data_IF_962483194164
#
_entry.id   IF_962483194164
#
_cell.length_a   1.000
_cell.length_b   1.000
_cell.length_c   1.000
_cell.angle_alpha   90.00
_cell.angle_beta   90.00
_cell.angle_gamma   90.00
#
_symmetry.space_group_name_H-M   'P 1'
#
loop_
_entity.id
_entity.type
_entity.pdbx_description
1 polymer ?
#
# COMPACT_ATOMS: atom_id res chain seq x y z
N UNK A 1 4.12 -0.01 4.12
CA UNK A 1 2.47 1.20 4.75
C UNK A 1 2.32 2.30 4.37
N UNK A 2 3.46 3.64 4.48
CA UNK A 2 2.93 5.04 4.04
C UNK A 2 3.72 4.87 2.56
N UNK A 3 3.56 4.23 1.97
CA UNK A 3 3.16 4.55 0.33
C UNK A 3 2.33 3.66 0.03
N UNK A 4 1.51 3.76 -0.99
CA UNK A 4 -0.18 3.68 -1.02
C UNK A 4 -0.87 3.98 0.23
N UNK A 5 -2.21 3.72 -0.01
CA UNK A 5 -3.46 4.52 0.82
C UNK A 5 -2.91 4.74 2.62
N UNK A 6 -1.84 4.54 3.50
CA UNK A 6 -2.02 5.11 4.71
C UNK A 6 -1.20 6.30 4.65
N UNK A 7 -0.39 6.43 3.22
CA UNK A 7 -0.06 8.11 3.04
C UNK A 7 -1.27 8.97 3.07
N UNK A 8 -2.49 8.90 2.78
CA UNK A 8 -3.40 9.98 3.02
C UNK A 8 -3.88 10.43 4.58
N UNK A 9 -3.25 9.43 5.59
CA UNK A 9 -3.14 9.85 6.92
C UNK A 9 -1.75 10.96 7.21
N UNK A 10 -0.86 10.69 6.86
CA UNK A 10 0.10 11.32 6.75
C UNK A 10 -0.05 12.84 6.33
N UNK A 11 -0.81 13.06 4.75
CA UNK A 11 -1.20 13.94 3.85
C UNK A 11 -2.52 14.78 4.97
N UNK A 12 -3.43 14.08 5.59
CA UNK A 12 -4.69 14.72 6.47
C UNK A 12 -3.96 15.04 7.52
N UNK A 13 -2.77 14.27 7.92
CA UNK A 13 -2.21 15.43 9.50
C UNK A 13 -1.82 16.49 9.30
N UNK A 14 -0.52 16.64 8.23
CA UNK A 14 -0.18 17.90 7.72
C UNK A 14 -1.24 18.84 7.40
N UNK A 15 -2.50 18.80 6.78
CA UNK A 15 -3.45 19.31 6.21
C UNK A 15 -4.16 20.02 7.28
N UNK A 16 -4.52 19.26 8.29
CA UNK A 16 -4.99 19.47 9.54
C UNK A 16 -4.31 20.92 10.33
N UNK A 17 -2.70 20.15 10.30
CA UNK A 17 -2.25 21.13 11.33
C UNK A 17 -1.62 22.62 10.21
N UNK A 18 -1.79 22.46 9.09
CA UNK A 18 -1.73 23.53 8.40
C UNK A 18 -2.94 24.55 7.80
N UNK A 19 -3.87 23.87 8.43
CA UNK A 19 -5.34 24.57 8.61
C UNK A 19 -5.64 25.33 9.76
N UNK A 20 -5.08 24.51 11.19
CA UNK A 20 -5.23 25.04 12.35
C UNK A 20 -3.90 26.03 12.64
N UNK A 21 -2.81 26.03 12.32
CA UNK A 21 -1.79 26.96 12.69
C UNK A 21 -2.53 28.10 11.23
N UNK A 22 -3.05 27.95 10.43
CA UNK A 22 -3.81 29.34 9.94
C UNK A 22 -5.11 29.96 10.39
N UNK A 23 -5.17 29.59 11.58
CA UNK A 23 -6.87 29.76 12.54
C UNK A 23 -5.74 30.59 13.60
N UNK A 24 -4.70 29.69 14.31
CA UNK A 24 -3.87 29.80 15.42
C UNK A 24 -3.70 30.79 16.25
N UNK A 25 -3.48 31.66 17.19
CA UNK A 25 -2.63 31.97 18.35
C UNK A 25 -1.83 30.82 19.08
N UNK A 26 -0.50 31.31 19.66
CA UNK A 26 0.29 30.74 20.17
C UNK A 26 -0.03 29.31 20.88
N UNK A 27 -0.85 29.19 22.00
CA UNK A 27 -1.64 28.48 22.42
C UNK A 27 -2.08 27.20 22.18
N UNK A 28 -3.00 27.42 20.90
CA UNK A 28 -3.40 26.77 19.62
C UNK A 28 -2.16 25.21 18.98
N UNK A 29 -0.84 25.73 19.17
CA UNK A 29 -0.13 25.07 18.65
C UNK A 29 0.27 24.07 19.83
N UNK A 30 0.19 24.44 20.97
CA UNK A 30 -0.21 23.21 22.00
C UNK A 30 -0.98 22.17 21.64
N UNK A 31 -2.10 23.01 21.81
CA UNK A 31 -3.44 21.56 21.56
C UNK A 31 -3.11 21.15 20.25
N UNK A 32 -2.71 21.53 19.10
CA UNK A 32 -2.36 20.92 18.02
C UNK A 32 -1.62 19.48 18.57
N UNK A 33 -0.84 20.06 19.18
CA UNK A 33 0.53 18.87 19.36
C UNK A 33 -0.27 17.73 20.09
N UNK A 34 -0.76 18.22 21.23
CA UNK A 34 -1.73 17.59 22.22
C UNK A 34 -3.00 16.19 21.60
N UNK A 35 -3.50 17.05 20.85
CA UNK A 35 -4.61 16.29 20.04
C UNK A 35 -4.07 15.19 18.98
N UNK A 36 -2.70 15.82 18.27
CA UNK A 36 -1.70 14.86 17.34
C UNK A 36 -1.31 13.69 17.93
N UNK A 37 -0.87 14.28 19.36
CA UNK A 37 -0.42 13.32 20.74
C UNK A 37 -1.29 12.21 20.86
N UNK A 38 -2.70 12.83 21.03
CA UNK A 38 -3.33 11.57 21.69
C UNK A 38 -4.32 10.76 20.68
N UNK A 39 -4.33 11.62 19.25
CA UNK A 39 -4.51 10.65 17.67
C UNK A 39 -3.48 9.45 17.67
N UNK A 40 -2.45 10.08 18.07
CA UNK A 40 -1.44 8.53 17.74
C UNK A 40 -1.32 7.57 18.62
N UNK A 41 -1.63 7.90 20.26
CA UNK A 41 -1.93 6.96 21.45
C UNK A 41 -3.49 6.13 20.87
N UNK A 42 -4.70 6.58 20.06
CA UNK A 42 -5.90 6.21 19.94
C UNK A 42 -5.44 4.95 18.51
N UNK A 43 -4.33 5.60 17.99
CA UNK A 43 -3.86 4.25 16.89
C UNK A 43 -2.80 3.72 16.91
N UNK A 44 -2.28 3.47 18.31
CA UNK A 44 -0.85 3.08 18.80
C UNK A 44 -0.87 1.36 18.20
N UNK A 45 -2.20 0.95 18.26
CA UNK A 45 -2.00 -0.44 17.88
C UNK A 45 -1.54 -0.48 16.14
N UNK A 46 -1.90 0.53 15.87
CA UNK A 46 -2.55 0.31 13.91
C UNK A 46 -0.52 0.80 14.17
N UNK A 47 -0.13 1.93 14.35
CA UNK A 47 1.24 2.71 14.26
C UNK A 47 3.01 2.29 14.92
N UNK A 48 2.11 1.74 16.12
CA UNK A 48 3.51 1.20 16.79
C UNK A 48 4.10 -0.37 15.47
N UNK A 49 2.83 -1.40 15.80
CA UNK A 49 3.47 -2.39 14.58
C UNK A 49 3.90 -1.87 13.26
N UNK A 50 3.06 -1.20 12.76
CA UNK A 50 3.88 -0.54 11.16
C UNK A 50 5.32 -0.11 11.69
N UNK A 51 5.66 0.53 12.93
CA UNK A 51 6.82 1.33 12.80
C UNK A 51 8.31 -0.12 13.07
N UNK A 52 7.85 -1.08 13.45
CA UNK A 52 8.22 -1.91 13.83
C UNK A 52 8.53 -2.84 12.23
N UNK A 53 7.60 -3.24 11.47
CA UNK A 53 7.10 -3.89 10.66
C UNK A 53 8.27 -2.79 9.24
N UNK A 54 7.82 -1.54 9.59
CA UNK A 54 8.65 -0.92 7.88
C UNK A 54 10.55 -0.79 8.40
N UNK A 55 11.18 -1.47 9.92
CA UNK A 55 11.99 -1.49 9.79
C UNK A 55 13.20 -2.97 9.41
N UNK A 56 12.31 -3.75 8.72
CA UNK A 56 12.86 -4.48 8.42
C UNK A 56 12.51 -5.03 6.88
N UNK A 57 11.87 -3.14 6.66
CA UNK A 57 10.97 -3.25 4.84
C UNK A 57 11.79 -2.86 3.74
N UNK A 58 11.96 -3.49 2.54
CA UNK A 58 12.48 -2.55 1.62
C UNK A 58 12.59 -1.15 1.52
N UNK A 59 11.59 -0.39 2.17
CA UNK A 59 11.23 0.70 2.38
C UNK A 59 12.28 1.35 3.04
N UNK A 60 13.22 0.92 4.21
CA UNK A 60 13.93 1.67 5.04
C UNK A 60 14.97 2.55 4.20
N UNK A 61 14.95 1.76 3.60
CA UNK A 61 16.40 2.26 2.34
C UNK A 61 16.33 2.47 1.07
N UNK A 62 14.73 2.64 0.84
CA UNK A 62 14.66 3.47 -0.77
C UNK A 62 15.77 4.56 -1.27
N UNK A 63 16.07 3.83 -2.58
CA UNK A 63 16.89 4.91 -3.90
C UNK A 63 16.01 5.88 -4.18
N UNK A 64 16.38 7.07 -4.10
CA UNK A 64 16.09 8.53 -4.17
C UNK A 64 15.67 8.86 -5.34
N UNK A 65 15.20 7.97 -6.73
CA UNK A 65 14.30 7.69 -7.59
C UNK A 65 12.84 7.15 -7.36
N UNK A 66 12.97 5.95 -5.86
CA UNK A 66 11.56 5.54 -5.76
C UNK A 66 10.79 6.43 -5.00
N UNK A 67 11.27 7.37 -4.00
CA UNK A 67 11.13 8.55 -3.35
C UNK A 67 10.36 9.23 -4.14
N UNK A 68 10.76 9.94 -5.72
CA UNK A 68 10.57 10.63 -6.49
C UNK A 68 9.26 9.97 -7.10
N UNK A 69 9.30 8.96 -6.97
CA UNK A 69 8.77 8.37 -8.13
C UNK A 69 7.19 8.99 -8.21
N UNK A 70 6.28 9.20 -9.24
CA UNK A 70 5.20 9.66 -9.93
C UNK A 70 5.11 11.05 -9.00
N UNK A 71 6.38 11.87 -9.13
CA UNK A 71 6.08 13.78 -8.38
C UNK A 71 5.28 14.15 -9.82
N UNK A 72 4.98 14.54 -9.45
CA UNK A 72 3.66 15.81 -10.78
C UNK A 72 4.94 16.90 -11.48
N UNK A 73 5.31 16.82 -12.54
CA UNK A 73 5.76 17.83 -13.62
C UNK A 73 5.24 19.13 -13.63
N UNK A 74 5.64 20.08 -13.69
CA UNK A 74 5.18 21.71 -13.52
C UNK A 74 4.08 21.99 -14.35
N UNK A 75 3.80 21.02 -15.36
CA UNK A 75 3.07 21.32 -16.56
C UNK A 75 2.25 20.19 -16.46
N UNK A 76 1.86 19.40 -15.10
CA UNK A 76 0.75 18.89 -14.79
C UNK A 76 -0.20 19.97 -14.11
N UNK A 77 -0.14 20.72 -13.66
CA UNK A 77 -1.33 22.13 -13.16
C UNK A 77 -1.78 22.26 -14.30
N UNK A 78 -1.40 22.44 -15.64
CA UNK A 78 -2.59 22.53 -16.57
C UNK A 78 -3.51 21.23 -16.55
N UNK A 79 -3.66 20.44 -16.07
CA UNK A 79 -4.47 18.98 -16.12
C UNK A 79 -5.99 19.34 -14.77
N UNK A 80 -5.32 20.25 -13.86
CA UNK A 80 -6.25 21.01 -13.20
C UNK A 80 -7.25 22.36 -13.43
N UNK A 81 -6.32 22.90 -14.85
CA UNK A 81 -7.56 23.53 -16.09
C UNK A 81 -8.61 22.68 -16.95
N UNK A 82 -7.88 21.74 -17.45
CA UNK A 82 -8.07 21.02 -18.41
C UNK A 82 -7.31 19.38 -18.51
N UNK A 83 -8.69 18.44 -17.79
CA UNK A 83 -7.86 16.81 -17.56
C UNK A 83 -7.36 16.35 -19.08
N UNK A 84 -8.12 17.00 -19.67
CA UNK A 84 -7.91 16.15 -21.35
C UNK A 84 -6.61 17.51 -22.45
N UNK A 85 -5.99 18.06 -21.57
CA UNK A 85 -5.23 18.93 -21.99
C UNK A 85 -3.87 18.13 -22.74
N UNK A 86 -3.48 16.91 -22.67
CA UNK A 86 -2.57 16.24 -22.50
C UNK A 86 -3.21 14.49 -23.48
N UNK A 87 -4.60 14.95 -23.89
CA UNK A 87 -5.21 13.88 -24.39
C UNK A 87 -5.42 12.93 -23.46
N UNK A 88 -5.89 11.28 -23.97
CA UNK A 88 -6.53 10.53 -23.03
C UNK A 88 -5.41 8.94 -23.58
N UNK A 89 -4.96 8.20 -22.61
CA UNK A 89 -4.57 7.11 -22.70
C UNK A 89 -5.87 6.13 -23.40
N UNK A 90 -7.21 5.84 -23.50
CA UNK A 90 -8.04 5.43 -24.04
C UNK A 90 -8.34 5.28 -25.38
N UNK A 91 -7.87 5.89 -26.37
CA UNK A 91 -7.59 6.39 -27.56
C UNK A 91 -5.80 6.21 -27.87
N UNK A 92 -4.82 6.64 -27.10
CA UNK A 92 -4.01 6.33 -27.40
C UNK A 92 -3.06 7.64 -27.65
N UNK A 93 -3.73 8.46 -27.33
CA UNK A 93 -3.53 10.16 -27.67
C UNK A 93 -3.00 10.95 -26.48
N UNK A 94 -2.46 9.87 -25.50
CA UNK A 94 -2.20 10.84 -24.12
C UNK A 94 -0.32 10.67 -24.70
N UNK A 95 0.14 12.22 -24.40
CA UNK A 95 1.66 12.75 -25.14
C UNK A 95 2.57 12.62 -23.88
N UNK A 96 2.26 12.23 -22.33
CA UNK A 96 3.29 12.27 -21.28
C UNK A 96 3.52 10.89 -21.38
N UNK A 97 4.48 10.98 -20.32
CA UNK A 97 5.27 9.56 -19.82
C UNK A 97 3.28 8.74 -19.59
N UNK A 98 3.46 7.61 -20.28
CA UNK A 98 2.49 6.72 -19.56
C UNK A 98 2.26 6.00 -18.19
N UNK A 99 1.10 6.20 -17.53
CA UNK A 99 1.49 5.12 -16.16
C UNK A 99 0.01 4.89 -16.25
N UNK A 100 0.08 3.44 -15.16
CA UNK A 100 -1.08 2.79 -15.07
C UNK A 100 -1.81 3.71 -13.68
N UNK A 101 -1.07 5.17 -12.85
CA UNK A 101 -1.47 6.41 -12.60
C UNK A 101 -1.29 7.44 -13.14
N UNK A 102 -1.61 7.64 -14.51
CA UNK A 102 -1.78 8.65 -15.23
C UNK A 102 -2.49 10.42 -14.53
N UNK A 103 -4.07 9.32 -13.92
CA UNK A 103 -4.65 10.30 -13.14
C UNK A 103 -3.94 10.99 -11.82
N UNK A 104 -2.87 10.69 -11.49
CA UNK A 104 -2.41 11.29 -9.84
C UNK A 104 -2.11 12.28 -9.97
N UNK A 105 -1.63 13.31 -11.62
CA UNK A 105 -1.37 14.40 -11.58
C UNK A 105 -2.39 15.86 -11.57
N UNK A 106 -3.73 14.57 -12.03
CA UNK A 106 -4.57 15.52 -11.96
C UNK A 106 -5.89 16.31 -11.07
N UNK A 107 -5.77 17.18 -10.65
CA UNK A 107 -7.07 17.71 -10.00
C UNK A 107 -8.09 18.48 -10.77
N UNK A 108 -9.05 18.11 -10.89
CA UNK A 108 -10.49 18.53 -11.80
C UNK A 108 -11.21 18.51 -10.91
N UNK A 109 -11.68 19.54 -10.77
CA UNK A 109 -13.51 19.79 -10.34
C UNK A 109 -14.55 20.40 -10.98
N UNK A 110 -14.29 20.58 -12.08
CA UNK A 110 -14.99 21.41 -13.15
C UNK A 110 -15.34 22.52 -12.99
N UNK A 111 -15.63 23.50 -14.35
CA UNK A 111 -15.64 25.36 -14.40
C UNK A 111 -15.79 25.36 -13.37
N UNK A 112 -17.14 25.40 -13.12
CA UNK A 112 -18.46 25.75 -12.10
C UNK A 112 -17.63 25.93 -10.59
N UNK A 113 -16.69 24.50 -10.32
CA UNK A 113 -16.59 25.05 -8.50
C UNK A 113 -14.65 25.82 -8.77
N UNK A 114 -13.85 25.64 -10.35
CA UNK A 114 -13.00 26.46 -10.33
C UNK A 114 -13.30 28.09 -9.75
N UNK A 115 -14.71 28.52 -11.06
CA UNK A 115 -15.05 30.01 -10.96
C UNK A 115 -15.30 30.05 -9.46
N UNK A 116 -16.02 29.41 -8.78
CA UNK A 116 -16.45 29.67 -7.24
C UNK A 116 -15.43 29.82 -6.24
N UNK A 117 -14.51 28.78 -6.81
CA UNK A 117 -12.87 28.98 -5.96
C UNK A 117 -12.27 30.20 -6.48
N UNK A 118 -12.21 30.42 -7.54
CA UNK A 118 -11.30 31.92 -8.02
C UNK A 118 -12.14 33.20 -7.55
N UNK A 119 -13.43 33.09 -7.23
CA UNK A 119 -14.28 34.54 -6.95
C UNK A 119 -14.32 34.03 -4.62
N UNK A 120 -13.87 33.18 -4.79
CA UNK A 120 -13.75 32.76 -3.28
C UNK A 120 -12.50 33.31 -2.82
N UNK A 121 -11.26 33.60 -3.48
CA UNK A 121 -10.02 33.84 -3.29
C UNK A 121 -9.78 35.21 -3.26
N UNK A 122 -10.88 36.08 -4.41
CA UNK A 122 -10.73 37.24 -4.69
C UNK A 122 -11.58 38.26 -3.46
N UNK A 123 -12.97 37.17 -3.05
CA UNK A 123 -14.05 38.13 -2.88
C UNK A 123 -14.58 37.67 -1.09
N UNK A 124 -13.72 36.62 -1.10
CA UNK A 124 -14.48 35.91 0.04
C UNK A 124 -13.13 35.97 1.86
N UNK A 125 -14.34 35.69 2.35
CA UNK A 125 -13.33 36.00 4.03
C UNK A 125 -12.42 35.10 4.55
N UNK A 126 -12.47 34.05 4.10
CA UNK A 126 -11.72 32.69 4.34
C UNK A 126 -10.57 32.44 3.91
N UNK A 127 -9.75 33.19 3.10
CA UNK A 127 -8.72 33.25 2.40
C UNK A 127 -7.14 32.53 2.92
N UNK A 128 -6.58 32.87 3.94
CA UNK A 128 -5.24 32.37 4.23
C UNK A 128 -5.16 30.91 4.81
N UNK A 129 -6.28 29.78 5.07
CA UNK A 129 -6.20 28.78 5.25
C UNK A 129 -6.30 27.67 4.16
N UNK A 130 -7.66 27.85 3.24
CA UNK A 130 -7.99 27.37 2.38
C UNK A 130 -6.53 27.53 1.28
N UNK A 131 -6.30 28.50 1.05
CA UNK A 131 -4.80 28.96 0.10
C UNK A 131 -3.65 28.36 0.79
N UNK A 132 -3.41 28.38 1.92
CA UNK A 132 -2.22 27.78 2.47
C UNK A 132 -2.44 26.48 1.92
N UNK A 133 -3.84 25.41 1.82
CA UNK A 133 -4.05 23.57 1.76
C UNK A 133 -3.29 24.38 0.10
N UNK A 134 -4.06 25.01 -0.77
CA UNK A 134 -4.09 24.43 -2.59
C UNK A 134 -2.25 25.21 -2.64
N UNK A 135 -1.56 26.08 -1.71
CA UNK A 135 -0.03 26.34 -2.22
C UNK A 135 0.98 24.90 -1.69
N UNK A 136 0.46 24.38 -0.22
CA UNK A 136 1.37 23.29 0.50
C UNK A 136 0.89 21.76 -0.74
N UNK A 137 -0.49 21.75 -0.91
CA UNK A 137 -0.58 20.75 -1.68
C UNK A 137 0.20 20.41 -2.90
N UNK A 138 -0.15 21.34 -3.66
CA UNK A 138 0.47 21.85 -4.88
C UNK A 138 2.13 21.73 -4.92
N UNK A 139 2.88 22.56 -4.54
CA UNK A 139 4.08 22.59 -4.06
C UNK A 139 4.95 21.12 -3.34
N UNK A 140 3.87 20.39 -2.68
CA UNK A 140 4.09 19.23 -2.28
C UNK A 140 4.30 17.92 -3.41
N UNK A 141 3.06 18.41 -3.86
CA UNK A 141 2.94 17.15 -4.70
C UNK A 141 4.08 17.61 -6.88
N UNK A 142 4.50 18.99 -6.74
CA UNK A 142 5.24 18.58 -7.26
C UNK A 142 6.67 17.90 -7.31
N UNK A 143 7.44 17.10 -5.68
CA UNK A 143 8.15 16.53 -5.79
C UNK A 143 9.63 16.47 -6.10
N UNK A 144 10.21 15.59 -6.59
CA UNK A 144 11.42 15.87 -6.87
C UNK A 144 11.52 17.16 -8.05
N UNK A 145 10.46 17.48 -8.55
CA UNK A 145 10.27 18.38 -9.97
C UNK A 145 9.82 19.98 -9.61
N UNK A 146 10.02 19.79 -7.81
CA UNK A 146 9.67 21.42 -6.96
C UNK A 146 10.62 21.76 -6.54
N UNK A 147 10.15 22.64 -5.70
CA UNK A 147 11.64 23.70 -4.48
C UNK A 147 11.51 22.64 -3.39
N UNK A 148 11.06 21.78 -3.45
CA UNK A 148 10.73 20.38 -1.80
C UNK A 148 11.12 19.35 -2.45
N UNK A 149 12.04 19.33 -3.36
CA UNK A 149 13.02 18.10 -3.64
C UNK A 149 13.69 17.32 -2.76
N UNK A 150 14.65 17.99 -1.75
CA UNK A 150 15.15 17.72 -0.66
C UNK A 150 14.65 17.51 0.59
N UNK A 151 13.11 17.61 0.70
CA UNK A 151 12.44 17.23 2.27
C UNK A 151 11.99 15.64 1.10
N UNK A 152 12.25 15.22 0.75
CA UNK A 152 12.16 13.40 0.25
C UNK A 152 12.60 12.78 0.29
N UNK A 153 14.17 13.26 1.16
CA UNK A 153 15.05 12.87 2.16
C UNK A 153 14.87 13.00 3.34
N UNK A 154 14.00 13.52 3.65
CA UNK A 154 14.28 13.84 5.01
C UNK A 154 13.76 13.11 5.71
N UNK A 155 14.15 12.76 7.35
CA UNK A 155 13.23 11.55 8.04
C UNK A 155 11.74 11.82 7.82
N UNK A 156 11.00 10.68 7.66
CA UNK A 156 9.65 10.36 8.11
C UNK A 156 9.42 10.13 6.44
N UNK A 157 9.68 11.53 5.83
CA UNK A 157 9.47 11.85 4.17
C UNK A 157 10.08 10.84 3.32
N UNK A 158 11.50 10.10 3.48
CA UNK A 158 11.75 9.26 2.99
C UNK A 158 11.16 7.69 2.79
N UNK A 159 9.93 7.75 3.90
CA UNK A 159 8.91 6.91 3.18
C UNK A 159 7.70 6.62 2.86
N UNK A 160 7.60 7.89 2.02
CA UNK A 160 6.66 8.36 1.08
C UNK A 160 7.06 7.93 -0.13
N UNK A 161 5.59 7.54 -0.65
CA UNK A 161 5.99 7.59 -2.51
C UNK A 161 4.95 8.47 -2.99
N UNK A 162 4.98 8.56 -4.38
CA UNK A 162 4.27 9.43 -4.93
C UNK A 162 3.69 10.57 -4.59
N UNK A 163 4.47 11.62 -4.25
CA UNK A 163 4.22 13.25 -4.29
C UNK A 163 3.56 13.69 -4.88
N UNK A 164 2.67 13.48 -6.24
CA UNK A 164 1.47 13.57 -6.55
C UNK A 164 0.11 13.70 -6.04
N UNK A 165 0.03 12.72 -4.71
CA UNK A 165 -0.88 12.77 -3.90
C UNK A 165 -1.22 13.72 -2.97
N UNK A 166 0.03 14.79 -2.84
CA UNK A 166 -0.37 16.15 -1.91
C UNK A 166 -1.32 16.85 -2.35
N UNK A 167 -1.66 16.86 -3.36
CA UNK A 167 -2.33 17.44 -4.21
C UNK A 167 -4.13 17.08 -3.82
N UNK A 168 -4.15 16.05 -3.08
CA UNK A 168 -5.63 16.05 -2.07
C UNK A 168 -5.59 17.16 -1.24
N UNK A 169 -4.65 17.84 -0.62
CA UNK A 169 -4.53 19.46 -0.30
C UNK A 169 -4.91 19.92 -0.61
N UNK A 170 -4.71 20.46 -1.86
CA UNK A 170 -5.10 21.51 -2.75
C UNK A 170 -6.39 21.43 -3.42
N UNK A 171 -7.34 19.84 -3.63
CA UNK A 171 -8.19 19.62 -3.51
C UNK A 171 -9.14 20.46 -2.49
N UNK A 172 -8.72 19.92 -2.01
CA UNK A 172 -9.50 20.08 -0.35
C UNK A 172 -9.42 22.10 -0.34
N UNK A 173 -8.64 22.55 -0.30
CA UNK A 173 -8.01 24.04 -0.36
C UNK A 173 -9.19 24.78 -1.25
N UNK A 174 -8.62 24.06 -2.64
CA UNK A 174 -9.92 24.78 -3.51
C UNK A 174 -11.16 24.85 -3.72
N UNK A 175 -12.18 22.86 -2.44
CA UNK A 175 -13.40 22.92 -2.37
C UNK A 175 -13.83 24.38 -1.04
N UNK A 176 -12.99 24.62 -0.47
CA UNK A 176 -13.12 25.27 0.83
C UNK A 176 -13.00 26.83 0.03
N UNK A 177 -12.44 27.47 -0.26
CA UNK A 177 -12.58 28.63 -1.57
C UNK A 177 -13.75 28.57 -2.39
N UNK A 178 -13.92 27.07 -3.33
CA UNK A 178 -15.44 27.47 -4.01
C UNK A 178 -16.83 27.45 -3.16
N UNK A 179 -16.62 26.77 -1.45
CA UNK A 179 -17.47 27.03 -0.90
C UNK A 179 -17.48 28.71 -0.25
N UNK A 180 -16.44 29.23 0.16
CA UNK A 180 -16.34 30.91 0.19
C UNK A 180 -17.15 31.62 -0.94
N UNK A 181 -16.45 31.37 -2.00
CA UNK A 181 -16.89 32.08 -3.40
C UNK A 181 -18.57 31.44 -3.32
N UNK A 182 -18.92 30.56 -3.51
CA UNK A 182 -20.38 30.36 -3.93
C UNK A 182 -21.05 30.88 -2.46
N UNK A 183 -20.89 31.04 -0.66
CA UNK A 183 -21.28 32.11 0.04
C UNK A 183 -21.42 33.08 -0.23
N UNK A 184 -20.28 34.16 -0.78
CA UNK A 184 -20.40 35.51 -0.94
C UNK A 184 -21.23 35.73 -2.35
N UNK A 185 -21.17 34.93 -3.83
CA UNK A 185 -22.36 35.20 -4.20
C UNK A 185 -23.54 34.49 -3.98
N UNK A 186 -24.12 33.61 -3.51
CA UNK A 186 -25.37 33.41 -2.85
C UNK A 186 -26.15 34.56 -2.05
N UNK A 187 -24.94 35.45 -1.43
CA UNK A 187 -25.46 36.52 -0.31
C UNK A 187 -25.70 37.74 -1.68
N UNK A 188 -25.67 38.04 -2.81
CA UNK A 188 -25.35 38.96 -3.75
C UNK A 188 -26.99 38.72 -4.07
N UNK A 189 -27.62 40.15 -4.66
CA UNK A 189 -29.18 40.45 -5.62
C UNK A 189 -28.77 39.54 -6.89
N UNK A 190 -27.86 39.38 -7.49
CA UNK A 190 -27.28 38.95 -8.69
C UNK A 190 -27.57 37.16 -8.66
N UNK A 191 -27.67 36.75 -7.25
CA UNK A 191 -27.21 35.66 -7.54
C UNK A 191 -28.36 34.54 -8.15
N UNK A 192 -29.62 34.99 -8.37
CA UNK A 192 -30.96 34.09 -8.71
C UNK A 192 -30.19 33.89 -10.10
N UNK A 193 -29.96 34.85 -11.16
CA UNK A 193 -29.55 34.65 -12.40
C UNK A 193 -28.52 33.80 -12.69
N UNK A 194 -27.07 33.55 -11.98
CA UNK A 194 -25.91 32.91 -11.89
C UNK A 194 -27.10 31.44 -12.00
N UNK A 195 -27.20 31.46 -10.82
CA UNK A 195 -27.63 29.80 -9.41
C UNK A 195 -28.42 29.11 -11.51
N UNK A 196 -29.70 30.14 -11.90
CA UNK A 196 -30.04 29.41 -12.50
C UNK A 196 -29.37 29.05 -14.14
N UNK A 197 -28.30 29.14 -13.99
CA UNK A 197 -27.29 28.64 -15.04
C UNK A 197 -26.52 27.58 -14.64
N UNK A 198 -26.26 27.59 -13.15
CA UNK A 198 -24.85 26.36 -12.73
C UNK A 198 -25.59 25.10 -12.68
N UNK A 199 -26.64 24.51 -12.73
CA UNK A 199 -26.96 23.44 -13.32
C UNK A 199 -26.84 23.12 -14.61
N UNK A 200 -27.42 24.21 -15.89
CA UNK A 200 -26.80 23.69 -17.11
C UNK A 200 -25.63 23.75 -17.48
N UNK A 201 -24.53 24.21 -16.95
CA UNK A 201 -23.42 23.87 -16.78
C UNK A 201 -22.60 22.88 -16.10
N UNK A 202 -22.75 22.62 -15.43
CA UNK A 202 -22.27 21.15 -14.51
C UNK A 202 -23.07 19.83 -15.24
N UNK A 203 -24.15 20.03 -15.80
CA UNK A 203 -24.94 19.38 -16.66
C UNK A 203 -24.09 18.94 -17.82
N UNK A 204 -23.64 20.29 -18.69
CA UNK A 204 -23.36 20.15 -19.62
C UNK A 204 -22.23 19.49 -19.82
N UNK A 205 -21.34 20.04 -18.67
CA UNK A 205 -19.75 20.07 -18.26
C UNK A 205 -19.36 18.27 -18.02
N UNK A 206 -20.42 17.40 -17.24
CA UNK A 206 -21.00 16.18 -16.77
C UNK A 206 -21.08 15.28 -18.27
N UNK A 207 -21.89 15.35 -19.09
CA UNK A 207 -21.63 15.44 -20.34
C UNK A 207 -21.03 15.31 -21.40
N UNK A 208 -20.13 15.99 -22.22
CA UNK A 208 -19.10 16.60 -22.23
C UNK A 208 -17.80 15.36 -22.22
N UNK A 209 -17.85 15.22 -20.40
CA UNK A 209 -16.94 14.26 -19.81
C UNK A 209 -16.66 12.93 -19.75
N UNK A 210 -18.35 12.67 -19.61
CA UNK A 210 -18.71 11.41 -19.57
C UNK A 210 -18.68 10.26 -21.12
N UNK A 211 -19.44 11.20 -22.25
CA UNK A 211 -19.28 10.92 -23.42
C UNK A 211 -17.76 10.36 -23.68
N UNK A 212 -16.98 10.71 -22.97
CA UNK A 212 -14.91 10.50 -23.00
C UNK A 212 -14.82 9.40 -22.35
N UNK A 213 -15.48 8.78 -21.02
CA UNK A 213 -14.89 7.72 -20.04
C UNK A 213 -15.99 6.86 -19.85
N UNK A 214 -17.48 7.42 -19.96
CA UNK A 214 -18.33 6.02 -19.74
C UNK A 214 -18.52 4.93 -21.21
N UNK A 215 -17.83 3.98 -20.68
CA UNK A 215 -17.63 2.53 -21.86
C UNK A 215 -18.45 1.47 -20.67
N UNK A 216 -19.37 0.90 -21.75
CA UNK A 216 -19.51 -0.50 -20.87
C UNK A 216 -18.23 -1.27 -20.56
N UNK A 217 -18.28 -2.15 -20.17
CA UNK A 217 -16.80 -3.06 -20.11
C UNK A 217 -17.43 -3.95 -19.38
N UNK A 218 -17.14 -5.60 -20.30
CA UNK A 218 -17.81 -6.68 -19.37
C UNK A 218 -16.70 -7.12 -18.64
N UNK A 219 -17.18 -6.76 -17.17
CA UNK A 219 -16.25 -7.20 -16.04
C UNK A 219 -16.16 -8.63 -15.93
N UNK A 220 -16.93 -9.35 -16.52
CA UNK A 220 -16.95 -11.36 -16.11
C UNK A 220 -15.07 -11.58 -17.14
N UNK A 221 -14.78 -10.62 -18.59
CA UNK A 221 -13.27 -10.78 -18.42
C UNK A 221 -12.41 -11.04 -17.63
N UNK A 222 -12.45 -9.89 -16.89
CA UNK A 222 -11.28 -9.51 -15.63
C UNK A 222 -11.63 -10.50 -14.39
N UNK A 223 -12.66 -10.71 -14.05
CA UNK A 223 -13.26 -11.38 -12.70
C UNK A 223 -13.66 -12.87 -13.11
N UNK A 224 -13.74 -13.45 -14.47
CA UNK A 224 -14.11 -14.99 -14.14
C UNK A 224 -12.77 -16.25 -14.21
N UNK A 225 -13.16 -16.43 -13.13
CA UNK A 225 -12.01 -17.55 -13.04
C UNK A 225 -11.34 -18.48 -14.16
N UNK A 226 -10.54 -19.11 -15.09
CA UNK A 226 -10.79 -20.33 -15.68
C UNK A 226 -10.59 -21.17 -14.69
N UNK A 227 -11.64 -21.81 -15.41
CA UNK A 227 -11.84 -23.21 -14.60
C UNK A 227 -10.69 -24.94 -14.90
N UNK A 228 -9.24 -24.09 -15.69
CA UNK A 228 -8.27 -25.42 -15.61
C UNK A 228 -7.28 -24.62 -14.85
N UNK A 229 -7.01 -23.62 -14.93
CA UNK A 229 -6.24 -22.71 -13.69
C UNK A 229 -6.87 -23.02 -11.90
N UNK A 230 -8.08 -23.03 -12.13
CA UNK A 230 -8.82 -23.29 -10.47
C UNK A 230 -8.39 -24.96 -10.15
N UNK A 231 -8.92 -25.54 -11.23
CA UNK A 231 -8.52 -27.06 -10.46
C UNK A 231 -7.80 -27.86 -10.87
N UNK A 232 -6.42 -27.03 -11.31
CA UNK A 232 -5.19 -27.60 -11.04
C UNK A 232 -4.46 -26.58 -10.24
N UNK A 233 -4.59 -26.00 -9.33
CA UNK A 233 -3.97 -25.22 -8.80
C UNK A 233 -4.75 -24.44 -7.81
N UNK A 234 -5.57 -24.37 -7.10
CA UNK A 234 -6.63 -23.45 -6.34
C UNK A 234 -6.53 -24.64 -4.61
N UNK A 235 -6.12 -23.60 -4.17
CA UNK A 235 -5.62 -24.07 -2.28
C UNK A 235 -4.92 -25.33 -1.81
N UNK A 236 -3.90 -25.58 -2.86
CA UNK A 236 -2.59 -26.43 -2.60
C UNK A 236 -2.23 -25.19 -2.38
N UNK A 237 -1.12 -25.47 -1.17
CA UNK A 237 0.09 -24.91 -0.21
C UNK A 237 1.67 -24.70 -1.60
N UNK A 238 1.20 -24.18 -2.44
CA UNK A 238 2.32 -24.00 -3.52
C UNK A 238 2.24 -22.62 -4.10
N UNK A 239 3.24 -22.11 -4.14
CA UNK A 239 3.12 -20.87 -4.92
C UNK A 239 3.69 -21.39 -6.61
N UNK A 240 2.91 -19.70 -7.11
CA UNK A 240 3.01 -19.46 -8.58
C UNK A 240 3.61 -18.19 -8.72
N UNK A 241 4.28 -18.55 -10.29
CA UNK A 241 4.58 -16.88 -10.61
C UNK A 241 3.57 -16.42 -11.77
N UNK A 242 3.23 -15.27 -12.10
CA UNK A 242 2.42 -14.93 -12.80
C UNK A 242 3.36 -13.66 -13.94
N UNK A 243 3.23 -14.53 -15.33
CA UNK A 243 3.63 -13.78 -16.54
C UNK A 243 3.57 -12.38 -16.44
N UNK A 244 4.84 -11.34 -16.15
CA UNK A 244 4.68 -10.18 -15.98
C UNK A 244 3.72 -9.42 -17.37
N UNK A 245 3.38 -10.19 -18.38
CA UNK A 245 2.71 -9.45 -19.88
C UNK A 245 1.45 -9.73 -19.60
N UNK A 246 0.78 -10.93 -18.63
CA UNK A 246 -0.41 -10.54 -17.81
C UNK A 246 -0.63 -9.40 -16.90
N UNK A 247 -1.69 -8.53 -17.41
CA UNK A 247 -2.04 -7.80 -16.97
C UNK A 247 -2.39 -8.17 -15.29
N UNK A 248 -1.43 -7.66 -14.21
CA UNK A 248 -2.00 -7.90 -12.60
C UNK A 248 -1.54 -8.79 -12.11
N UNK A 249 -0.31 -9.43 -11.29
CA UNK A 249 0.00 -9.81 -10.52
C UNK A 249 -1.32 -10.52 -9.16
N UNK A 250 -2.23 -9.59 -9.03
CA UNK A 250 -3.23 -9.50 -8.32
C UNK A 250 -4.50 -10.99 -9.00
N UNK A 251 -4.17 -11.35 -10.21
CA UNK A 251 -5.46 -12.81 -10.73
C UNK A 251 -4.90 -13.61 -9.88
N UNK A 252 -3.88 -13.78 -8.71
CA UNK A 252 -3.55 -15.36 -8.07
C UNK A 252 -4.61 -14.86 -7.71
N UNK A 253 -5.82 -13.82 -6.92
CA UNK A 253 -6.57 -13.83 -5.43
C UNK A 253 -7.83 -14.62 -6.54
N UNK A 254 -8.11 -14.42 -7.73
CA UNK A 254 -9.45 -14.62 -8.29
C UNK A 254 -9.36 -16.81 -8.41
N UNK A 255 -8.22 -16.84 -8.04
CA UNK A 255 -7.57 -18.33 -7.71
C UNK A 255 -7.21 -18.94 -6.48
N UNK A 256 -7.50 -17.91 -5.53
CA UNK A 256 -6.83 -18.41 -3.96
C UNK A 256 -5.35 -18.76 -3.96
N UNK A 257 -4.50 -18.19 -5.20
CA UNK A 257 -3.29 -18.84 -5.09
C UNK A 257 -1.79 -18.05 -4.33
N UNK A 258 -0.75 -18.18 -4.16
CA UNK A 258 -0.09 -17.71 -3.50
C UNK A 258 0.84 -17.04 -4.31
N UNK A 259 0.90 -15.85 -4.85
CA UNK A 259 1.94 -15.40 -5.90
C UNK A 259 3.23 -15.21 -5.45
N UNK A 260 4.48 -15.27 -5.75
CA UNK A 260 5.52 -15.25 -5.57
C UNK A 260 5.85 -13.62 -6.49
N UNK A 261 5.41 -13.42 -7.45
CA UNK A 261 5.39 -11.95 -7.65
C UNK A 261 4.13 -11.19 -7.33
N UNK A 262 4.48 -9.54 -7.54
CA UNK A 262 3.54 -8.91 -7.53
C UNK A 262 3.83 -7.65 -5.78
N UNK A 263 3.01 -7.18 -5.59
CA UNK A 263 2.61 -6.47 -4.48
C UNK A 263 2.80 -7.04 -3.24
N UNK A 264 2.25 -8.06 -2.92
CA UNK A 264 2.11 -9.11 -1.49
C UNK A 264 3.66 -9.17 -1.01
N UNK A 265 4.36 -9.90 -2.46
CA UNK A 265 5.95 -10.48 -1.55
C UNK A 265 6.99 -9.13 -1.55
N UNK A 266 6.40 -7.71 -1.26
CA UNK A 266 7.19 -6.84 -1.37
C UNK A 266 7.79 -6.35 0.11
N UNK A 267 6.43 -6.23 0.88
CA UNK A 267 7.13 -5.67 2.31
C UNK A 267 8.86 -6.39 2.87
N UNK A 268 8.93 -7.31 3.01
CA UNK A 268 10.07 -7.80 3.29
C UNK A 268 11.38 -7.41 3.05
N UNK A 269 12.55 -6.61 3.34
CA UNK A 269 13.57 -6.51 2.58
C UNK A 269 14.20 -7.81 1.87
N UNK A 270 14.42 -8.88 2.65
CA UNK A 270 14.82 -10.19 2.62
C UNK A 270 14.19 -11.02 1.17
N UNK A 271 12.71 -10.79 0.70
CA UNK A 271 12.42 -10.88 -0.59
C UNK A 271 13.27 -10.17 -1.40
N UNK A 272 13.52 -9.09 -1.55
CA UNK A 272 13.98 -8.22 -2.32
C UNK A 272 15.49 -9.07 -2.80
N UNK A 273 15.72 -9.66 -1.69
CA UNK A 273 17.38 -10.46 -1.65
C UNK A 273 17.33 -11.56 -2.14
N UNK A 274 15.94 -12.13 -2.18
CA UNK A 274 16.10 -13.42 -2.49
C UNK A 274 15.70 -12.98 -4.39
N UNK A 275 14.63 -12.20 -4.41
CA UNK A 275 13.79 -11.89 -5.63
C UNK A 275 15.51 -11.87 -6.84
N UNK A 276 15.99 -11.14 -6.49
CA UNK A 276 17.80 -10.89 -6.82
C UNK A 276 18.55 -12.08 -6.84
N UNK A 277 18.29 -13.17 -6.11
CA UNK A 277 19.16 -14.41 -6.22
C UNK A 277 18.78 -15.05 -7.13
N UNK A 278 17.18 -15.04 -7.41
CA UNK A 278 16.31 -15.92 -8.23
C UNK A 278 16.41 -15.46 -9.81
N UNK A 279 16.78 -14.43 -9.82
CA UNK A 279 17.06 -13.94 -10.99
C UNK A 279 18.45 -13.38 -11.26
N UNK A 280 19.28 -13.75 -10.74
CA UNK A 280 20.82 -13.68 -10.94
C UNK A 280 21.33 -12.28 -10.85
N UNK A 281 20.56 -11.15 -10.57
CA UNK A 281 20.79 -9.84 -10.69
C UNK A 281 19.79 -9.15 -9.59
N UNK A 282 20.18 -7.85 -9.49
CA UNK A 282 19.57 -7.01 -8.23
C UNK A 282 18.06 -6.59 -9.19
N UNK A 283 17.84 -6.60 -7.83
CA UNK A 283 15.62 -6.41 -8.48
C UNK A 283 15.44 -4.83 -9.28
N UNK A 284 15.54 -4.81 -10.54
CA UNK A 284 15.20 -3.78 -10.76
C UNK A 284 14.30 -2.97 -10.28
N UNK A 285 13.43 -3.14 -9.50
CA UNK A 285 12.98 -1.84 -8.83
C UNK A 285 12.52 -2.43 -7.54
N UNK A 286 12.94 -2.66 -6.27
CA UNK A 286 12.76 -2.43 -5.30
C UNK A 286 11.09 -1.88 -4.92
N UNK A 287 10.12 -2.29 -5.76
CA UNK A 287 8.60 -2.26 -4.95
C UNK A 287 7.67 -3.18 -5.78
N UNK A 288 8.46 -3.72 -6.58
CA UNK A 288 7.52 -5.28 -6.70
C UNK A 288 8.41 -6.28 -6.74
N UNK A 289 8.26 -7.47 -6.97
CA UNK A 289 8.94 -8.93 -6.70
C UNK A 289 8.77 -9.00 -8.36
N UNK A 290 9.58 -9.65 -9.07
CA UNK A 290 9.43 -9.83 -10.44
C UNK A 290 10.61 -11.03 -10.85
N UNK A 291 10.30 -12.01 -10.29
CA UNK A 291 11.05 -13.43 -10.94
C UNK A 291 10.64 -13.35 -12.19
N UNK A 292 11.41 -13.59 -12.97
CA UNK A 292 11.26 -13.64 -14.49
C UNK A 292 12.10 -15.25 -14.78
N UNK A 293 12.64 -15.48 -14.15
CA UNK A 293 13.89 -16.18 -14.40
C UNK A 293 12.96 -17.93 -13.08
N UNK A 294 11.80 -18.35 -13.11
CA UNK A 294 11.06 -18.91 -11.95
C UNK A 294 11.71 -20.66 -12.42
N UNK A 295 12.70 -21.28 -12.97
CA UNK A 295 13.28 -22.61 -13.47
C UNK A 295 14.77 -22.70 -12.18
N UNK A 296 15.23 -21.33 -11.70
CA UNK A 296 16.25 -21.22 -10.63
C UNK A 296 15.58 -22.01 -9.52
N UNK A 297 16.81 -22.85 -8.80
CA UNK A 297 16.70 -23.03 -7.64
C UNK A 297 16.27 -22.21 -6.34
N UNK A 298 16.73 -20.94 -6.38
CA UNK A 298 16.10 -20.15 -5.37
C UNK A 298 14.43 -19.97 -5.96
N UNK A 299 14.05 -19.84 -6.63
CA UNK A 299 12.26 -20.36 -6.99
C UNK A 299 12.00 -21.47 -6.73
N UNK A 300 12.79 -22.51 -7.10
CA UNK A 300 12.18 -24.18 -6.06
C UNK A 300 11.93 -23.76 -4.76
N UNK A 301 12.99 -23.51 -4.00
CA UNK A 301 13.09 -23.30 -2.71
C UNK A 301 11.73 -22.32 -2.12
N UNK A 302 11.32 -21.44 -3.02
CA UNK A 302 10.17 -20.48 -2.35
C UNK A 302 9.16 -21.70 -3.02
N UNK A 303 8.95 -22.48 -3.46
CA UNK A 303 8.13 -23.25 -3.17
C UNK A 303 6.93 -22.77 -4.92
N UNK A 304 7.62 -21.98 -5.40
CA UNK A 304 6.97 -22.12 -6.93
C UNK A 304 7.36 -23.43 -7.71
N UNK A 305 5.88 -23.70 -7.97
CA UNK A 305 5.63 -24.84 -8.54
C UNK A 305 5.25 -24.64 -10.19
N UNK A 306 4.46 -23.40 -10.13
CA UNK A 306 3.72 -22.87 -11.50
C UNK A 306 3.89 -21.50 -11.96
N UNK A 307 4.05 -21.58 -13.36
CA UNK A 307 3.49 -20.13 -13.96
C UNK A 307 2.53 -19.95 -14.67
N UNK A 308 2.21 -19.03 -14.59
CA UNK A 308 0.73 -18.66 -15.37
C UNK A 308 1.18 -17.69 -16.52
N UNK A 309 0.91 -17.94 -17.65
CA UNK A 309 1.07 -16.99 -18.46
C UNK A 309 -0.37 -16.96 -19.47
N UNK A 310 -0.05 -16.12 -20.55
CA UNK A 310 -1.18 -16.11 -21.90
C UNK A 310 -1.40 -17.52 -22.28
N UNK A 311 -0.40 -18.28 -22.55
CA UNK A 311 -1.01 -19.59 -23.05
C UNK A 311 -0.97 -20.55 -22.00
N UNK A 312 -1.11 -20.53 -21.03
CA UNK A 312 -2.25 -21.37 -19.76
C UNK A 312 -1.20 -21.23 -18.69
N UNK A 313 -1.20 -22.66 -17.84
CA UNK A 313 -0.11 -22.89 -16.38
C UNK A 313 1.02 -23.54 -16.98
N UNK A 314 2.05 -23.37 -16.56
CA UNK A 314 3.02 -24.59 -16.55
C UNK A 314 3.29 -24.68 -15.51
N UNK A 315 3.82 -26.06 -15.28
CA UNK A 315 4.53 -26.63 -14.13
C UNK A 315 5.60 -26.99 -14.35
N UNK A 316 6.28 -27.22 -13.27
CA UNK A 316 7.45 -27.12 -13.25
C UNK A 316 7.69 -28.86 -12.23
N UNK A 317 8.57 -30.01 -12.77
CA UNK A 317 9.14 -30.79 -11.71
C UNK A 317 10.20 -30.11 -10.81
N UNK A 318 10.34 -30.95 -9.68
CA UNK A 318 11.35 -30.67 -8.95
C UNK A 318 10.64 -29.50 -7.71
N UNK A 319 9.84 -28.46 -8.12
CA UNK A 319 9.55 -27.44 -7.55
C UNK A 319 9.46 -28.13 -5.32
N UNK A 320 10.17 -27.16 -4.44
CA UNK A 320 9.62 -27.67 -3.24
C UNK A 320 8.90 -27.57 -2.61
N UNK A 321 8.04 -28.51 -1.96
CA UNK A 321 7.42 -28.04 -0.91
C UNK A 321 7.33 -26.96 -0.25
N UNK A 322 6.38 -26.07 -0.07
CA UNK A 322 6.63 -25.18 1.09
C UNK A 322 6.75 -25.37 2.40
N UNK A 323 6.72 -26.54 3.23
CA UNK A 323 7.83 -26.97 4.33
C UNK A 323 8.47 -28.30 3.56
N UNK A 324 9.37 -28.49 3.78
CA UNK A 324 10.63 -29.36 3.79
C UNK A 324 11.41 -30.14 4.72
N UNK A 325 12.22 -31.36 5.19
CA UNK A 325 13.55 -31.52 5.86
C UNK A 325 14.11 -30.90 4.93
N UNK A 326 15.54 -30.41 6.02
CA UNK A 326 17.34 -30.92 5.44
C UNK A 326 18.02 -31.20 5.96
N UNK A 327 19.05 -31.61 5.05
CA UNK A 327 19.82 -32.41 6.05
C UNK A 327 21.08 -31.11 6.66
N UNK A 328 22.02 -31.43 6.90
CA UNK A 328 23.32 -30.42 7.65
C UNK A 328 24.26 -30.08 6.58
N UNK A 329 23.75 -30.24 4.88
CA UNK A 329 24.55 -29.54 3.82
C UNK A 329 23.06 -28.71 3.45
N UNK A 330 21.67 -28.60 3.96
CA UNK A 330 21.21 -28.42 3.14
C UNK A 330 19.85 -28.28 2.32
N UNK A 331 20.34 -29.60 2.08
CA UNK A 331 19.54 -30.38 0.43
C UNK A 331 18.18 -30.90 1.72
N UNK A 332 17.73 -31.72 0.29
CA UNK A 332 15.72 -31.88 0.91
C UNK A 332 15.88 -33.50 1.31
N UNK A 333 15.94 -33.59 2.13
CA UNK A 333 15.36 -35.22 3.26
C UNK A 333 13.79 -35.66 2.76
N UNK A 334 13.60 -36.36 1.90
CA UNK A 334 12.24 -37.17 1.62
C UNK A 334 11.80 -38.52 2.87
N UNK A 335 10.58 -38.48 3.58
CA UNK A 335 9.42 -37.98 2.71
C UNK A 335 9.07 -36.05 2.95
N UNK A 336 8.39 -35.24 2.86
CA UNK A 336 7.70 -34.12 3.02
C UNK A 336 6.91 -34.12 3.97
N UNK A 337 7.27 -33.56 4.60
CA UNK A 337 6.08 -33.12 6.02
C UNK A 337 4.58 -32.40 5.42
N UNK A 338 3.44 -33.22 5.96
CA UNK A 338 2.48 -32.87 5.81
C UNK A 338 2.18 -31.00 6.26
N UNK A 339 1.77 -30.30 5.43
CA UNK A 339 1.62 -29.08 5.72
C UNK A 339 -0.16 -28.31 5.73
N UNK A 340 -0.34 -28.25 6.46
CA UNK A 340 -1.47 -27.65 6.60
C UNK A 340 -1.36 -25.51 7.06
N UNK A 341 -2.03 -24.96 5.81
CA UNK A 341 -2.25 -23.58 6.30
C UNK A 341 -3.78 -23.95 7.02
N UNK A 342 -3.80 -23.30 8.15
CA UNK A 342 -4.71 -23.15 8.97
C UNK A 342 -5.67 -21.72 8.69
N UNK A 343 -4.79 -20.38 8.61
CA UNK A 343 -4.73 -19.10 8.20
C UNK A 343 -3.37 -18.24 8.23
N UNK A 344 -3.48 -17.60 7.46
CA UNK A 344 -2.43 -16.77 7.02
C UNK A 344 -1.32 -16.65 8.16
N UNK A 345 -1.37 -16.00 9.39
CA UNK A 345 -0.75 -15.89 10.21
C UNK A 345 -0.50 -17.58 10.80
N UNK A 346 -0.84 -18.97 10.82
CA UNK A 346 -0.71 -20.13 11.63
C UNK A 346 -0.62 -21.46 10.49
N UNK A 347 0.28 -21.53 10.28
CA UNK A 347 0.92 -22.82 9.59
C UNK A 347 1.17 -23.96 10.52
N UNK A 348 0.97 -25.41 10.25
CA UNK A 348 1.02 -26.34 10.85
C UNK A 348 1.34 -27.34 10.22
N UNK A 349 2.75 -27.97 10.20
CA UNK A 349 3.53 -28.94 9.64
C UNK A 349 3.79 -29.90 10.65
N UNK A 350 3.33 -31.19 9.74
CA UNK A 350 3.36 -32.65 10.95
C UNK A 350 4.20 -33.67 9.83
N UNK A 351 4.89 -34.57 10.59
CA UNK A 351 4.99 -36.10 9.51
C UNK A 351 6.01 -36.58 10.58
N UNK A 352 6.44 -37.63 9.80
CA UNK A 352 7.72 -38.71 10.23
C UNK A 352 9.11 -37.84 10.10
N UNK A 353 9.57 -37.94 10.86
CA UNK A 353 11.10 -37.06 10.55
C UNK A 353 12.02 -38.24 9.95
N UNK A 354 12.28 -38.06 8.71
CA UNK A 354 13.28 -38.51 7.90
C UNK A 354 14.88 -38.86 8.33
N UNK A 355 15.43 -40.20 8.32
CA UNK A 355 16.49 -40.36 9.05
C UNK A 355 17.57 -38.97 7.92
N UNK A 356 18.94 -38.40 9.10
CA UNK A 356 19.31 -37.49 8.43
C UNK A 356 19.13 -36.08 8.48
N UNK A 357 17.84 -36.02 8.60
CA UNK A 357 17.34 -34.55 8.79
C UNK A 357 17.63 -33.95 10.04
N UNK A 358 17.81 -32.89 9.57
CA UNK A 358 18.67 -31.65 10.87
C UNK A 358 17.45 -30.34 11.42
N UNK A 359 17.08 -30.31 10.35
CA UNK A 359 15.83 -28.65 10.37
C UNK A 359 14.72 -29.14 9.98
N UNK A 360 13.66 -28.42 9.77
CA UNK A 360 12.65 -28.23 8.92
C UNK A 360 12.59 -26.88 8.37
N UNK A 361 12.43 -26.63 6.92
CA UNK A 361 12.43 -25.56 6.47
C UNK A 361 11.27 -25.09 5.98
N UNK A 362 10.73 -24.09 6.63
CA UNK A 362 9.70 -22.81 5.57
C UNK A 362 9.62 -21.98 5.16
N UNK A 363 9.38 -21.97 3.31
CA UNK A 363 9.56 -20.88 2.65
C UNK A 363 8.34 -19.90 2.74
N UNK A 364 8.74 -19.24 4.31
CA UNK A 364 7.73 -18.43 4.67
C UNK A 364 8.43 -17.12 5.16
N UNK A 365 8.17 -16.30 4.46
CA UNK A 365 9.26 -15.08 4.82
C UNK A 365 9.84 -14.88 6.75
N UNK A 366 11.02 -14.70 6.66
CA UNK A 366 11.37 -14.65 7.87
C UNK A 366 11.72 -13.58 8.30
N UNK A 367 10.52 -13.31 9.52
CA UNK A 367 10.18 -12.11 10.06
C UNK A 367 9.64 -11.69 11.48
N UNK A 368 10.47 -10.66 12.72
CA UNK A 368 9.49 -10.20 13.48
C UNK A 368 7.94 -10.47 13.75
N UNK A 369 7.96 -11.26 14.49
CA UNK A 369 6.82 -11.91 15.32
C UNK A 369 6.32 -13.31 14.83
N UNK A 370 6.88 -13.91 13.95
CA UNK A 370 6.79 -15.44 14.07
C UNK A 370 7.05 -16.25 15.47
N UNK A 371 6.31 -17.23 15.43
CA UNK A 371 7.05 -18.20 16.69
C UNK A 371 6.64 -19.39 16.43
N UNK A 372 7.34 -19.91 16.76
CA UNK A 372 8.09 -21.68 16.70
C UNK A 372 7.24 -22.83 17.82
N UNK A 373 6.75 -23.61 17.25
CA UNK A 373 5.98 -24.44 19.04
C UNK A 373 6.53 -25.26 18.13
N UNK A 374 7.78 -26.83 18.20
CA UNK A 374 8.07 -28.09 17.46
C UNK A 374 7.72 -28.88 19.11
N UNK A 375 7.18 -30.02 18.79
CA UNK A 375 6.02 -30.95 19.56
C UNK A 375 5.60 -30.68 21.27
N UNK A 376 4.89 -29.05 21.11
CA UNK A 376 4.52 -28.38 22.09
C UNK A 376 5.78 -27.62 22.88
N UNK A 377 7.17 -27.31 22.34
CA UNK A 377 7.65 -26.71 22.90
C UNK A 377 7.88 -25.70 22.18
N UNK A 378 8.33 -24.28 22.60
CA UNK A 378 9.15 -23.24 21.93
C UNK A 378 10.26 -23.13 21.15
N UNK A 379 10.66 -23.12 20.08
CA UNK A 379 11.30 -23.62 19.08
C UNK A 379 12.09 -22.07 18.71
N UNK A 380 13.59 -22.23 18.42
CA UNK A 380 14.05 -20.76 17.98
C UNK A 380 14.26 -21.00 16.51
N UNK A 381 13.45 -20.08 15.70
CA UNK A 381 13.22 -19.83 14.20
C UNK A 381 14.80 -19.31 13.82
N UNK A 382 15.55 -19.50 12.32
CA UNK A 382 16.27 -19.04 11.97
C UNK A 382 16.24 -18.68 10.56
N UNK A 383 16.86 -17.39 10.01
CA UNK A 383 16.84 -17.75 8.80
C UNK A 383 17.11 -18.78 7.74
N UNK A 384 16.53 -18.64 7.03
CA UNK A 384 17.03 -19.73 5.72
C UNK A 384 17.07 -19.20 4.32
N UNK A 385 18.35 -18.97 4.05
CA UNK A 385 18.64 -18.33 2.77
C UNK A 385 18.23 -16.57 3.06
N UNK A 386 17.96 -15.91 1.68
CA UNK A 386 18.12 -14.76 1.92
C UNK A 386 16.60 -14.88 2.27
N UNK A 387 15.38 -14.91 2.21
CA UNK A 387 14.13 -14.44 2.95
C UNK A 387 13.30 -15.82 3.83
N UNK A 388 13.32 -16.99 3.47
CA UNK A 388 12.77 -17.88 4.52
C UNK A 388 13.64 -18.43 5.64
N UNK A 389 12.42 -19.15 6.80
CA UNK A 389 12.86 -19.67 8.10
C UNK A 389 13.21 -21.07 7.99
N UNK A 390 13.50 -21.22 9.16
CA UNK A 390 13.76 -22.74 9.36
C UNK A 390 13.63 -23.12 11.15
N UNK A 391 13.30 -24.49 11.30
CA UNK A 391 13.43 -24.46 12.95
C UNK A 391 14.67 -26.46 13.05
N UNK A 392 15.18 -25.89 13.66
CA UNK A 392 16.32 -27.11 14.10
C UNK A 392 15.47 -28.47 14.56
N UNK A 393 15.52 -29.24 14.25
CA UNK A 393 14.82 -30.64 14.79
C UNK A 393 15.68 -31.27 15.99
N UNK A 394 14.94 -31.30 17.12
CA UNK A 394 15.11 -32.09 18.02
C UNK A 394 15.82 -33.82 17.76
N UNK A 395 17.29 -33.60 18.04
CA UNK A 395 18.41 -35.16 18.33
C UNK A 395 17.14 -36.07 18.30
N UNK A 396 17.34 -37.27 17.28
CA UNK A 396 16.36 -38.30 17.88
C UNK A 396 14.55 -38.38 17.86
N UNK A 397 14.20 -36.97 17.00
CA UNK A 397 12.94 -37.45 16.94
C UNK A 397 12.16 -37.80 16.04
N UNK A 398 11.59 -38.79 16.18
CA UNK A 398 10.43 -39.64 15.13
C UNK A 398 9.62 -39.17 14.27
N UNK A 399 8.58 -38.29 15.33
CA UNK A 399 7.74 -37.45 14.47
C UNK A 399 7.89 -35.80 15.26
N UNK A 400 7.06 -35.30 14.07
CA UNK A 400 7.30 -33.49 13.98
C UNK A 400 5.76 -33.48 14.13
N UNK A 401 5.02 -32.28 15.10
CA UNK A 401 4.43 -31.25 15.35
C UNK A 401 4.56 -29.85 15.52
N UNK A 402 4.97 -29.19 14.45
CA UNK A 402 5.28 -28.33 14.32
C UNK A 402 4.34 -27.05 13.88
N UNK A 403 4.10 -26.04 15.03
CA UNK A 403 3.01 -24.56 14.44
C UNK A 403 3.85 -23.44 14.66
N UNK A 404 3.55 -22.77 13.49
CA UNK A 404 4.13 -21.27 13.37
C UNK A 404 3.10 -21.07 13.69
N UNK A 405 3.33 -19.36 14.37
CA UNK A 405 2.00 -18.15 15.09
C UNK A 405 2.45 -17.28 15.13
N UNK A 406 2.06 -16.33 13.81
CA UNK A 406 2.89 -15.09 13.80
C UNK A 406 1.40 -14.05 14.52
N UNK A 407 2.31 -13.27 15.26
CA UNK A 407 1.70 -12.20 16.02
C UNK A 407 2.86 -10.63 16.29
N UNK A 408 3.00 -9.75 15.82
CA UNK A 408 3.48 -8.52 15.71
C UNK A 408 3.73 -8.38 17.53
N UNK A 409 5.19 -7.87 17.17
CA UNK A 409 5.78 -7.73 18.62
C UNK A 409 4.91 -7.41 19.41
N UNK A 410 5.11 -7.37 20.78
CA UNK A 410 4.23 -6.78 21.75
C UNK A 410 2.80 -6.08 21.48
N UNK A 411 2.06 -7.00 20.30
CA UNK A 411 0.70 -6.28 19.99
C UNK A 411 -0.02 -6.62 21.18
N UNK A 412 -0.31 -7.05 22.47
CA UNK A 412 -1.22 -6.78 23.01
C UNK A 412 -0.56 -5.76 24.34
N UNK A 413 0.54 -5.25 24.13
CA UNK A 413 0.76 -3.88 24.83
C UNK A 413 0.24 -2.60 24.03
N UNK A 414 0.50 -2.98 22.38
CA UNK A 414 -0.23 -2.09 21.80
C UNK A 414 -1.76 -1.26 21.48
N UNK A 415 -2.24 -2.72 21.67
CA UNK A 415 -3.86 -2.92 21.84
C UNK A 415 -4.70 -2.21 23.37
N UNK A 416 -3.63 -2.60 24.30
CA UNK A 416 -3.85 -2.25 25.52
C UNK A 416 -4.14 -0.26 25.59
N UNK A 417 -2.42 -0.07 25.35
CA UNK A 417 -3.14 1.23 24.73
C UNK A 417 -3.70 2.18 24.39
N UNK A 418 -3.89 1.64 23.55
CA UNK A 418 -4.79 2.36 22.44
C UNK A 418 -6.42 2.30 23.29
N UNK A 419 -6.66 1.28 23.27
CA UNK A 419 -7.82 0.89 24.33
C UNK A 419 -7.82 1.88 25.46
N UNK A 420 -6.97 1.65 26.02
CA UNK A 420 -6.51 3.10 27.40
C UNK A 420 -6.95 4.11 27.21
N UNK A 421 -6.48 4.54 25.88
CA UNK A 421 -6.55 5.95 25.14
C UNK A 421 -8.05 6.33 24.80
N UNK A 422 -8.67 5.35 23.95
CA UNK A 422 -9.74 5.33 23.82
C UNK A 422 -10.66 5.80 24.75
N UNK A 423 -10.53 4.62 25.84
CA UNK A 423 -11.49 5.15 27.12
C UNK A 423 -11.04 6.35 28.13
N UNK A 424 -10.05 6.81 28.20
CA UNK A 424 -9.68 8.23 28.46
C UNK A 424 -10.36 9.41 27.65
N UNK A 425 -10.14 9.10 26.05
CA UNK A 425 -11.15 9.97 25.50
C UNK A 425 -12.87 10.01 25.46
N UNK A 426 -12.91 9.11 25.57
CA UNK A 426 -14.76 8.50 26.28
C UNK A 426 -14.94 9.33 27.36
N UNK A 427 -14.34 9.14 28.63
CA UNK A 427 -14.49 9.87 29.54
C UNK A 427 -14.31 11.50 29.92
N UNK A 428 -13.77 11.81 28.84
CA UNK A 428 -13.11 13.24 28.53
C UNK A 428 -14.67 13.72 27.78
N UNK A 429 -14.96 13.52 26.70
CA UNK A 429 -16.29 13.82 26.11
C UNK A 429 -17.32 13.51 26.87
N UNK A 430 -17.67 12.64 28.13
CA UNK A 430 -18.96 12.57 28.70
C UNK A 430 -18.77 13.59 29.58
N UNK A 431 -17.53 14.56 30.27
CA UNK A 431 -17.81 15.06 30.96
C UNK A 431 -17.75 16.35 30.65
N UNK A 432 -17.58 17.00 29.12
CA UNK A 432 -18.13 18.38 28.96
C UNK A 432 -19.38 18.12 28.22
N UNK A 433 -19.96 17.57 28.05
CA UNK A 433 -21.27 17.21 28.20
C UNK A 433 -22.05 17.75 29.29
N UNK A 434 -21.42 17.18 30.24
CA UNK A 434 -22.34 17.72 32.15
C UNK A 434 -21.69 18.91 32.25
N UNK A 435 -21.12 20.03 31.69
CA UNK A 435 -20.63 20.91 31.80
C UNK A 435 -21.30 21.77 30.91
N UNK A 436 -21.80 21.50 29.94
CA UNK A 436 -22.98 22.05 28.73
C UNK A 436 -23.80 22.21 28.99
#
# INVERSE_FOLDING_TARGET
>A
FFSGHPQFLVVNAVGMGAWALSKASSRAALRLLAGAGGAMALAAVQWLPTLELLRGSSRSDWPAQFRAAYSMSPADLLLWLNPGVFGTPLNGGWSRATSVFYESGGVWLGFVMLAFAAYGLLRGRLRPGPLLLVLLGGVLALGANGPVAALLNAPGFSYLRTPSRWSFLALWGLWLLAGAGARTLFSSPKAAKILSLVPIVVLAELALWDAGFLKSADVRAYTKANPAVAANLAGRPTRMITDPVLANPNKAIVYRMRNANGYDAFYPASTALWAAEAEGEPAADPSWVLVSRWKSDAAARAGVSARLSAEGVERRAGARPLASFVDETGARVSPDPMLKIERPERWRVTGPVPKGAVAITLAETHWPGWRAMLNGDAAPLRPWGPAFQSVALLTGAETVDLSFDFTPSNWFLWAALSAAAWAMWFVGLAREEELL
#
